data_IF_064870935046
#
_entry.id   IF_064870935046
#
_cell.length_a   1.000
_cell.length_b   1.000
_cell.length_c   1.000
_cell.angle_alpha   90.00
_cell.angle_beta   90.00
_cell.angle_gamma   90.00
#
_symmetry.space_group_name_H-M   'P 1'
#
loop_
_entity.id
_entity.type
_entity.pdbx_description
1 polymer ?
#
# COMPACT_ATOMS: atom_id res chain seq x y z
N UNK A 1 -9.77 -4.16 -14.83
CA UNK A 1 -9.61 -3.28 -14.14
C UNK A 1 -10.75 -3.17 -12.85
N UNK A 2 -11.93 -3.06 -13.21
CA UNK A 2 -12.99 -2.96 -12.46
C UNK A 2 -12.74 -3.76 -11.30
N UNK A 3 -12.52 -5.09 -11.34
CA UNK A 3 -12.28 -6.02 -10.32
C UNK A 3 -10.70 -5.89 -9.40
N UNK A 4 -10.03 -5.26 -9.72
CA UNK A 4 -8.70 -4.90 -9.15
C UNK A 4 -9.01 -3.43 -8.32
N UNK A 5 -10.17 -2.88 -8.90
CA UNK A 5 -10.95 -1.77 -7.79
C UNK A 5 -11.59 -2.49 -6.40
N UNK A 6 -12.37 -3.15 -7.01
CA UNK A 6 -12.99 -4.19 -5.90
C UNK A 6 -11.75 -4.26 -5.23
N UNK A 7 -10.98 -5.55 -5.45
CA UNK A 7 -10.33 -5.95 -4.57
C UNK A 7 -9.29 -4.85 -3.82
N UNK A 8 -9.21 -4.16 -4.32
CA UNK A 8 -8.39 -2.47 -3.48
C UNK A 8 -9.01 -2.05 -2.54
N UNK A 9 -10.55 -2.27 -2.59
CA UNK A 9 -11.51 -1.56 -1.67
C UNK A 9 -11.81 -2.68 -0.62
N UNK A 10 -11.65 -4.00 -0.98
CA UNK A 10 -11.57 -5.36 -0.18
C UNK A 10 -10.30 -4.73 0.99
N UNK A 11 -9.39 -4.73 0.23
CA UNK A 11 -7.98 -4.74 0.94
C UNK A 11 -7.83 -3.44 2.07
N UNK A 12 -8.30 -2.61 1.60
CA UNK A 12 -8.91 -1.60 2.63
C UNK A 12 -9.76 -1.28 3.43
N UNK A 13 -10.63 -2.32 3.14
CA UNK A 13 -11.80 -2.73 4.25
C UNK A 13 -11.33 -3.27 5.42
N UNK A 14 -10.17 -4.56 5.00
CA UNK A 14 -9.06 -5.17 6.00
C UNK A 14 -8.57 -4.56 6.73
N UNK A 15 -7.86 -3.46 6.39
CA UNK A 15 -6.71 -2.95 6.72
C UNK A 15 -7.48 -1.67 8.07
N UNK A 16 -8.55 -1.67 7.46
CA UNK A 16 -9.44 -0.71 8.72
C UNK A 16 -10.02 -1.39 10.12
N UNK A 17 -10.11 -2.74 9.60
CA UNK A 17 -10.65 -3.72 10.42
C UNK A 17 -9.08 -4.33 11.42
N UNK A 18 -8.10 -4.48 10.26
CA UNK A 18 -6.81 -5.14 10.84
C UNK A 18 -6.42 -4.65 12.25
N UNK A 19 -6.19 -3.57 12.77
CA UNK A 19 -5.89 -3.02 14.46
C UNK A 19 -6.52 -3.46 15.28
N UNK A 20 -7.85 -3.17 15.12
CA UNK A 20 -8.96 -3.56 16.20
C UNK A 20 -8.75 -5.51 16.71
N UNK A 21 -8.51 -6.38 15.33
CA UNK A 21 -7.95 -7.57 15.50
C UNK A 21 -7.43 -7.89 16.09
N UNK A 22 -6.19 -7.32 15.63
CA UNK A 22 -4.95 -7.60 16.46
C UNK A 22 -4.19 -6.96 18.07
N UNK A 23 -5.83 -6.22 18.43
CA UNK A 23 -5.11 -5.28 19.33
C UNK A 23 -4.48 -5.75 20.48
N UNK A 24 -4.83 -7.18 20.82
CA UNK A 24 -4.05 -8.26 22.17
C UNK A 24 -2.48 -8.25 21.81
N UNK A 25 -1.90 -7.68 20.40
CA UNK A 25 -0.77 -7.33 20.09
C UNK A 25 -0.10 -5.97 19.63
N UNK A 26 0.11 -4.92 20.91
CA UNK A 26 0.25 -3.27 20.60
C UNK A 26 1.06 -3.67 19.60
N UNK A 27 2.42 -4.02 19.10
CA UNK A 27 3.31 -3.63 18.32
C UNK A 27 3.10 -4.11 16.97
N UNK A 28 2.14 -5.51 16.54
CA UNK A 28 1.30 -5.33 15.57
C UNK A 28 0.17 -4.66 15.09
N UNK A 29 -0.63 -4.09 16.14
CA UNK A 29 -1.54 -3.44 15.45
C UNK A 29 -1.15 -1.26 15.65
N UNK A 30 0.38 -1.20 15.76
CA UNK A 30 0.42 -0.42 15.80
C UNK A 30 1.18 0.14 14.41
N UNK A 31 2.16 -0.97 13.85
CA UNK A 31 2.23 -1.36 12.43
C UNK A 31 1.03 -1.33 11.34
N UNK A 32 -0.03 -2.18 11.86
CA UNK A 32 -1.08 -1.89 10.91
C UNK A 32 -1.76 -1.21 10.92
N UNK A 33 -1.67 -0.02 11.94
CA UNK A 33 -2.43 1.63 11.81
C UNK A 33 -1.39 2.22 11.05
N UNK A 34 -0.18 2.04 11.37
CA UNK A 34 0.78 2.99 10.26
C UNK A 34 0.64 2.50 8.51
N UNK A 35 0.59 1.10 8.56
CA UNK A 35 0.17 0.91 7.06
C UNK A 35 -1.04 1.23 6.55
N UNK A 36 -2.26 1.26 7.40
CA UNK A 36 -3.75 1.82 6.96
C UNK A 36 -3.48 2.95 6.45
N UNK A 37 -2.21 3.89 7.84
CA UNK A 37 -2.10 5.73 7.08
C UNK A 37 -1.56 5.52 6.08
N UNK A 38 -0.72 4.92 5.49
CA UNK A 38 -0.05 5.12 4.12
C UNK A 38 -0.38 4.21 2.85
N UNK A 39 -1.65 3.47 3.27
CA UNK A 39 -2.51 3.17 1.88
C UNK A 39 -3.83 4.59 1.94
N UNK A 40 -3.98 4.40 2.70
CA UNK A 40 -5.03 6.29 2.51
C UNK A 40 -4.51 7.40 2.05
N UNK A 41 -3.35 7.36 1.88
CA UNK A 41 -2.58 8.25 1.50
C UNK A 41 -2.52 8.51 -0.33
N UNK A 42 -1.64 6.86 -0.57
CA UNK A 42 -2.33 6.61 -1.88
C UNK A 42 -3.31 5.74 -2.83
N UNK A 43 -4.29 5.69 -1.78
CA UNK A 43 -5.61 4.84 -2.34
C UNK A 43 -6.15 6.08 -3.48
N UNK A 44 -6.94 7.17 -3.25
CA UNK A 44 -7.33 7.76 -3.55
C UNK A 44 -6.67 8.44 -5.03
N UNK A 45 -5.27 8.32 -5.07
CA UNK A 45 -4.83 8.04 -6.30
C UNK A 45 -4.82 7.11 -7.12
N UNK A 46 -5.01 5.88 -6.69
CA UNK A 46 -5.22 5.06 -7.31
C UNK A 46 -6.27 4.58 -7.86
N UNK A 47 -7.56 5.29 -7.08
CA UNK A 47 -8.80 5.12 -7.35
C UNK A 47 -9.17 5.74 -8.56
N UNK A 48 -8.48 7.27 -8.94
CA UNK A 48 -8.46 8.40 -10.03
C UNK A 48 -7.80 7.82 -11.47
N UNK A 49 -6.82 6.94 -10.87
CA UNK A 49 -5.87 6.28 -11.84
C UNK A 49 -6.40 5.39 -12.50
N UNK A 50 -7.27 4.55 -12.01
CA UNK A 50 -8.05 3.38 -12.46
C UNK A 50 -9.38 3.61 -12.82
N UNK A 51 -10.04 4.68 -12.84
CA UNK A 51 -11.54 4.74 -12.71
C UNK A 51 -11.21 5.67 -14.53
N UNK A 52 -10.00 6.83 -14.58
CA UNK A 52 -9.90 7.41 -15.59
C UNK A 52 -9.18 6.33 -17.32
N UNK A 53 -8.76 5.26 -15.80
CA UNK A 53 -8.11 4.07 -17.19
C UNK A 53 -9.68 3.87 -18.10
N UNK A 54 -9.98 3.40 -17.04
CA UNK A 54 -11.77 2.78 -17.81
C UNK A 54 -12.10 3.52 -18.60
N UNK A 55 -12.34 4.59 -18.30
CA UNK A 55 -12.87 5.17 -19.30
C UNK A 55 -12.39 6.10 -20.52
N UNK A 56 -11.14 6.13 -20.67
CA UNK A 56 -10.04 6.46 -21.94
C UNK A 56 -10.10 5.02 -22.30
N UNK A 57 -10.18 3.59 -21.68
CA UNK A 57 -10.21 2.33 -22.27
C UNK A 57 -8.51 2.24 -22.69
N UNK A 58 -7.50 2.12 -21.42
CA UNK A 58 -6.17 2.46 -21.16
C UNK A 58 -5.77 1.08 -20.78
N UNK A 59 -6.05 -0.19 -21.97
CA UNK A 59 -5.44 -1.56 -21.59
C UNK A 59 -4.13 -1.98 -20.65
N UNK A 60 -3.17 -1.09 -21.08
CA UNK A 60 -1.94 -0.86 -20.28
C UNK A 60 -1.70 -0.85 -19.15
N UNK A 61 -2.89 -0.23 -18.22
CA UNK A 61 -2.86 -0.02 -17.13
C UNK A 61 -3.32 -1.16 -16.24
N UNK A 62 -4.26 -1.94 -17.10
CA UNK A 62 -4.82 -2.88 -15.87
C UNK A 62 -3.95 -3.74 -15.52
N UNK A 63 -2.46 -4.10 -16.18
CA UNK A 63 -1.47 -4.81 -15.54
C UNK A 63 -1.12 -4.50 -14.74
N UNK A 64 -0.41 -2.59 -14.70
CA UNK A 64 -0.37 -1.95 -14.08
C UNK A 64 -0.72 -1.61 -12.48
N UNK A 65 -2.30 -1.69 -12.69
CA UNK A 65 -3.06 -2.35 -11.22
C UNK A 65 -2.91 -3.18 -10.29
N UNK A 66 -2.79 -4.34 -11.03
CA UNK A 66 -2.85 -5.66 -11.05
C UNK A 66 -1.23 -5.52 -9.70
N UNK A 67 -0.15 -5.04 -10.46
CA UNK A 67 1.36 -4.83 -9.73
C UNK A 67 0.76 -3.91 -8.68
N UNK A 68 0.08 -2.84 -8.46
CA UNK A 68 0.00 -1.69 -7.65
C UNK A 68 -0.83 -2.75 -6.21
N UNK A 69 -1.95 -3.41 -6.59
CA UNK A 69 -2.27 -4.35 -5.86
C UNK A 69 -1.60 -5.23 -4.91
N UNK A 70 -0.72 -6.18 -5.82
CA UNK A 70 0.41 -7.12 -5.35
C UNK A 70 1.36 -6.06 -4.52
N UNK A 71 1.88 -5.56 -5.11
CA UNK A 71 2.86 -4.33 -3.90
C UNK A 71 2.40 -4.03 -3.11
N UNK A 72 0.97 -3.68 -2.85
CA UNK A 72 0.14 -2.90 -1.59
C UNK A 72 0.01 -3.89 -0.65
N UNK A 73 -0.18 -5.25 -0.91
CA UNK A 73 -0.25 -6.85 -0.10
C UNK A 73 1.05 -7.07 0.53
N UNK A 74 1.90 -6.82 -0.34
CA UNK A 74 3.04 -6.93 0.13
C UNK A 74 3.82 -6.54 0.90
N UNK A 75 3.54 -4.60 0.91
CA UNK A 75 3.54 -3.76 1.56
C UNK A 75 3.05 -4.38 3.20
N UNK A 76 1.69 -4.66 3.42
CA UNK A 76 0.86 -4.66 4.39
C UNK A 76 1.50 -6.12 5.63
N UNK A 77 2.03 -7.18 3.96
CA UNK A 77 2.69 -8.42 5.24
C UNK A 77 3.90 -8.23 5.87
N UNK A 78 5.00 -6.96 4.97
CA UNK A 78 5.90 -7.21 5.57
C UNK A 78 6.16 -5.95 6.97
N UNK A 79 5.44 -4.67 6.56
CA UNK A 79 4.93 -3.58 7.63
C UNK A 79 4.66 -4.55 8.81
N UNK A 80 3.33 -5.56 8.90
CA UNK A 80 2.72 -5.78 10.19
C UNK A 80 3.46 -7.14 10.94
N UNK A 81 3.92 -7.90 10.05
CA UNK A 81 5.10 -8.66 10.63
C UNK A 81 6.25 -8.19 10.77
N UNK A 82 7.10 -7.27 10.62
CA UNK A 82 8.28 -7.05 11.04
C UNK A 82 9.24 -7.27 10.62
N UNK A 83 9.00 -8.11 9.28
CA UNK A 83 10.68 -8.53 8.89
C UNK A 83 11.72 -7.77 8.65
N UNK A 84 12.94 -8.00 8.70
CA UNK A 84 13.83 -6.98 9.13
C UNK A 84 13.93 -5.90 9.47
N UNK A 85 13.18 -5.78 10.36
CA UNK A 85 13.17 -4.53 11.22
C UNK A 85 14.52 -4.37 12.00
N UNK A 86 14.60 -3.23 11.85
CA UNK A 86 16.07 -2.63 12.44
C UNK A 86 15.58 -1.22 13.37
N UNK A 87 16.06 -1.55 14.57
CA UNK A 87 16.05 0.20 15.57
C UNK A 87 17.02 0.71 15.65
N UNK A 88 16.50 2.00 14.76
CA UNK A 88 17.30 3.31 14.92
C UNK A 88 17.40 4.16 15.83
N UNK A 89 18.95 4.49 16.67
CA UNK A 89 18.70 5.60 17.49
C UNK A 89 18.94 6.54 16.86
N UNK A 90 17.87 7.51 17.13
CA UNK A 90 17.86 9.23 16.51
C UNK A 90 17.98 9.85 18.12
N UNK A 91 18.34 11.48 17.53
CA UNK A 91 18.24 12.49 18.28
C UNK A 91 16.77 12.64 18.94
N UNK A 92 15.80 11.98 18.39
CA UNK A 92 14.09 12.13 18.84
C UNK A 92 13.87 11.01 19.20
N UNK A 93 14.74 9.63 19.86
CA UNK A 93 14.45 8.45 20.32
C UNK A 93 14.95 7.31 19.38
N UNK A 94 14.09 5.98 19.71
CA UNK A 94 14.09 5.13 18.36
C UNK A 94 13.54 5.14 17.98
N UNK A 95 13.66 4.77 16.33
CA UNK A 95 12.91 4.02 15.42
C UNK A 95 13.03 3.05 14.83
N UNK A 96 12.10 2.55 14.20
CA UNK A 96 11.96 1.33 13.75
C UNK A 96 12.13 1.49 11.84
N UNK A 97 13.13 0.62 12.01
CA UNK A 97 13.51 1.39 10.27
C UNK A 97 13.24 -0.96 9.23
N UNK A 98 12.45 -0.95 8.68
CA UNK A 98 12.36 -1.75 7.10
C UNK A 98 12.86 -1.11 6.08
N UNK A 99 13.96 -1.33 5.57
CA UNK A 99 14.17 -1.28 4.24
C UNK A 99 13.31 -2.20 3.27
N UNK A 100 13.23 -3.06 3.76
CA UNK A 100 12.24 -4.02 2.23
C UNK A 100 10.62 -3.23 2.04
N UNK A 101 10.23 -2.81 3.30
CA UNK A 101 9.24 -1.91 3.26
C UNK A 101 9.16 -1.02 2.32
N UNK A 102 10.25 0.37 2.45
CA UNK A 102 10.72 1.32 1.87
C UNK A 102 10.85 0.79 0.01
N UNK A 103 11.28 -0.17 0.48
CA UNK A 103 12.03 0.00 -1.43
C UNK A 103 10.37 -1.35 -2.07
N UNK A 104 9.19 -1.56 -1.40
CA UNK A 104 7.86 -2.08 -1.85
C UNK A 104 7.28 -0.62 -2.08
N UNK A 105 7.34 -0.28 -1.01
CA UNK A 105 6.49 1.63 -1.01
C UNK A 105 6.43 1.90 -1.92
N UNK A 106 7.89 1.85 -2.46
CA UNK A 106 8.77 2.61 -4.31
C UNK A 106 8.42 1.94 -5.03
N UNK A 107 8.06 0.79 -5.25
CA UNK A 107 7.93 -0.10 -6.25
C UNK A 107 6.69 0.70 -6.25
N UNK A 108 5.64 0.73 -5.76
CA UNK A 108 3.71 1.04 -5.62
C UNK A 108 3.72 2.64 -6.23
N UNK A 109 4.65 3.19 -5.71
CA UNK A 109 4.99 4.52 -6.19
C UNK A 109 5.10 4.85 -7.93
N UNK A 110 6.04 4.24 -8.14
CA UNK A 110 6.53 4.02 -9.66
C UNK A 110 5.40 3.12 -10.56
N UNK A 111 4.20 2.70 -10.34
CA UNK A 111 3.50 1.57 -10.47
C UNK A 111 2.67 2.97 -11.06
N UNK A 112 2.39 3.80 -10.14
CA UNK A 112 1.32 4.94 -10.06
C UNK A 112 1.50 6.12 -10.80
N UNK A 113 3.05 6.55 -10.94
CA UNK A 113 3.63 7.32 -11.98
C UNK A 113 3.69 6.94 -13.34
N UNK A 114 3.31 5.52 -13.57
CA UNK A 114 3.67 4.71 -14.88
C UNK A 114 2.45 4.78 -15.50
N UNK A 115 1.29 4.87 -14.31
CA UNK A 115 0.03 4.59 -14.86
C UNK A 115 -0.86 5.75 -15.19
N UNK A 116 0.08 7.05 -14.66
CA UNK A 116 -0.59 8.74 -14.81
C UNK A 116 -0.06 8.73 -16.08
N UNK A 117 1.14 8.51 -16.47
CA UNK A 117 1.94 8.70 -17.84
C UNK A 117 1.24 7.77 -18.65
N UNK A 118 0.47 6.16 -18.97
CA UNK A 118 -0.29 6.57 -19.97
C UNK A 118 -1.24 6.46 -20.05
N UNK A 119 -1.91 7.98 -19.33
CA UNK A 119 -3.30 8.78 -19.41
C UNK A 119 -3.00 9.86 -19.94
N UNK A 120 -1.89 10.15 -20.22
CA UNK A 120 -1.11 11.56 -20.95
C UNK A 120 -1.13 10.88 -22.74
#
# INVERSE_FOLDING_TARGET
>A
MISFIVWSIYLYLVQLMLPNFIKSRIEYSERASKALRNLGESFPIFLSLAILSIVLNVEANIDLAMYWLIARILFLVIYVSGVGIKIRVTDSGENEVQLIRSLVWMVSIVVLVLMAKNLL
#
